data_IF_951957250678
#
_entry.id   IF_951957250678
#
_cell.length_a   1.000
_cell.length_b   1.000
_cell.length_c   1.000
_cell.angle_alpha   90.00
_cell.angle_beta   90.00
_cell.angle_gamma   90.00
#
_symmetry.space_group_name_H-M   'P 1'
#
loop_
_entity.id
_entity.type
_entity.pdbx_description
1 polymer ?
#
# COMPACT_ATOMS: atom_id res chain seq x y z
N UNK A 1 6.14 -18.20 -20.55
CA UNK A 1 7.24 -17.92 -19.48
C UNK A 1 8.33 -16.79 -20.00
N UNK A 2 8.75 -15.86 -21.30
CA UNK A 2 9.34 -15.13 -21.85
C UNK A 2 8.54 -14.02 -21.62
N UNK A 3 7.70 -14.00 -21.91
CA UNK A 3 6.46 -12.62 -21.76
C UNK A 3 6.63 -12.17 -20.30
N UNK A 4 6.95 -12.83 -18.98
CA UNK A 4 6.84 -12.16 -17.86
C UNK A 4 8.18 -12.32 -17.53
N UNK A 5 8.81 -12.83 -17.81
CA UNK A 5 10.39 -12.06 -17.41
C UNK A 5 10.44 -10.94 -18.25
N UNK A 6 10.30 -11.33 -19.44
CA UNK A 6 10.48 -9.81 -20.29
C UNK A 6 9.37 -8.17 -19.91
N UNK A 7 8.58 -8.68 -19.28
CA UNK A 7 7.39 -7.96 -18.07
C UNK A 7 8.31 -7.11 -17.31
N UNK A 8 9.24 -8.06 -16.61
CA UNK A 8 9.53 -7.29 -15.20
C UNK A 8 11.32 -6.54 -15.88
N UNK A 9 11.85 -7.12 -16.69
CA UNK A 9 12.84 -6.60 -16.95
C UNK A 9 12.69 -4.87 -17.85
N UNK A 10 11.42 -4.90 -18.57
CA UNK A 10 11.04 -3.92 -19.12
C UNK A 10 10.52 -3.08 -18.37
N UNK A 11 9.68 -3.39 -17.35
CA UNK A 11 9.06 -2.23 -16.26
C UNK A 11 10.20 -1.95 -15.62
N UNK A 12 11.32 -2.52 -14.89
CA UNK A 12 12.21 -2.13 -13.99
C UNK A 12 13.24 -1.33 -14.69
N UNK A 13 13.73 -1.79 -16.43
CA UNK A 13 14.83 -0.75 -16.76
C UNK A 13 13.63 0.62 -17.21
N UNK A 14 12.74 0.61 -17.69
CA UNK A 14 12.34 2.11 -17.96
C UNK A 14 12.55 2.53 -17.11
N UNK A 15 11.63 2.07 -15.37
CA UNK A 15 11.43 2.86 -14.37
C UNK A 15 12.85 3.35 -13.70
N UNK A 16 13.64 2.45 -14.02
CA UNK A 16 14.97 2.76 -13.09
C UNK A 16 15.58 3.88 -13.64
N UNK A 17 15.34 3.94 -15.20
CA UNK A 17 15.95 5.18 -16.05
C UNK A 17 15.26 6.35 -15.93
N UNK A 18 14.38 6.26 -15.61
CA UNK A 18 13.27 7.45 -15.71
C UNK A 18 13.60 8.00 -14.28
N UNK A 19 14.05 7.07 -13.35
CA UNK A 19 13.46 8.36 -11.54
C UNK A 19 14.79 9.47 -11.54
N UNK A 20 16.05 8.78 -12.06
CA UNK A 20 17.07 10.21 -12.19
C UNK A 20 16.88 11.38 -12.96
N UNK A 21 15.88 11.45 -13.67
CA UNK A 21 15.44 12.36 -14.89
C UNK A 21 14.46 13.37 -14.13
N UNK A 22 13.10 12.11 -13.61
CA UNK A 22 12.21 13.03 -12.85
C UNK A 22 12.88 13.44 -11.44
N UNK A 23 13.64 13.05 -10.49
CA UNK A 23 14.32 13.51 -9.56
C UNK A 23 14.99 15.03 -9.88
N UNK A 24 15.79 14.88 -10.84
CA UNK A 24 16.63 15.93 -11.49
C UNK A 24 15.77 17.14 -12.00
N UNK A 25 14.17 16.72 -12.95
CA UNK A 25 13.44 17.48 -13.20
C UNK A 25 12.82 18.24 -11.97
N UNK A 26 12.64 17.73 -11.19
CA UNK A 26 11.99 18.00 -9.52
C UNK A 26 12.76 18.94 -9.23
N UNK A 27 14.24 18.67 -9.23
CA UNK A 27 15.42 19.38 -8.39
C UNK A 27 15.26 20.73 -9.07
N UNK A 28 15.35 21.00 -10.40
CA UNK A 28 15.88 21.89 -11.07
C UNK A 28 14.39 22.73 -11.17
N UNK A 29 12.93 22.38 -10.95
CA UNK A 29 12.17 23.08 -11.04
C UNK A 29 11.03 23.14 -9.15
N UNK A 30 12.00 23.22 -8.71
CA UNK A 30 11.74 22.93 -7.08
C UNK A 30 10.40 21.98 -6.82
N UNK A 31 9.95 21.19 -6.98
CA UNK A 31 8.92 20.76 -7.42
C UNK A 31 8.78 19.71 -5.91
N UNK A 32 8.86 20.65 -5.15
CA UNK A 32 9.31 19.10 -3.64
C UNK A 32 7.96 19.53 -2.85
N UNK A 33 8.01 18.29 -1.61
CA UNK A 33 6.73 18.34 -0.73
C UNK A 33 7.49 19.09 0.08
N UNK A 34 7.05 20.27 0.28
CA UNK A 34 7.23 21.28 1.13
C UNK A 34 7.22 20.32 3.05
N UNK A 35 7.93 20.63 3.74
CA UNK A 35 7.99 20.04 4.89
C UNK A 35 7.05 20.70 6.05
N UNK A 36 5.71 19.71 5.73
CA UNK A 36 4.86 20.74 7.04
C UNK A 36 5.38 20.11 8.49
N UNK A 37 4.99 20.79 9.03
CA UNK A 37 5.29 20.84 10.95
C UNK A 37 4.90 18.94 11.20
N UNK A 38 3.93 18.16 10.35
CA UNK A 38 3.02 17.14 10.55
C UNK A 38 4.10 16.43 9.64
N UNK A 39 5.16 16.34 8.92
CA UNK A 39 5.90 15.15 7.93
C UNK A 39 7.44 15.42 8.88
N UNK A 40 8.22 14.15 9.20
CA UNK A 40 8.96 13.46 10.03
C UNK A 40 10.26 14.21 8.94
N UNK A 41 10.05 14.71 7.49
CA UNK A 41 11.69 14.84 6.52
C UNK A 41 12.18 16.30 6.85
N UNK A 42 13.37 16.07 7.00
CA UNK A 42 14.32 16.84 7.34
C UNK A 42 15.28 17.48 6.08
N UNK A 43 14.67 16.46 4.64
CA UNK A 43 14.92 16.93 3.56
C UNK A 43 13.75 17.35 2.27
N UNK A 44 13.83 18.33 1.67
CA UNK A 44 13.11 18.59 0.47
C UNK A 44 12.98 17.62 -0.77
N UNK A 45 12.23 16.38 -1.07
CA UNK A 45 12.01 15.62 -2.00
C UNK A 45 10.51 15.33 -2.37
N UNK A 46 11.03 15.18 -3.71
CA UNK A 46 9.81 15.20 -4.33
C UNK A 46 8.70 13.93 -4.48
N UNK A 47 7.34 14.05 -4.46
CA UNK A 47 6.49 13.03 -4.45
C UNK A 47 6.04 12.55 -6.17
N UNK A 48 6.82 12.75 -7.25
CA UNK A 48 6.64 12.03 -8.37
C UNK A 48 7.38 10.78 -8.89
N UNK A 49 7.48 10.07 -7.72
CA UNK A 49 7.69 8.43 -7.86
C UNK A 49 6.95 7.63 -8.65
N UNK A 50 5.66 8.38 -8.92
CA UNK A 50 4.54 7.66 -9.50
C UNK A 50 4.61 7.45 -10.78
N UNK A 51 4.89 9.01 -11.58
CA UNK A 51 5.21 9.03 -13.01
C UNK A 51 6.00 7.85 -13.78
N UNK A 52 7.73 7.34 -13.13
CA UNK A 52 8.49 6.07 -13.18
C UNK A 52 7.88 5.12 -13.28
N UNK A 53 6.98 4.95 -11.97
CA UNK A 53 6.04 3.69 -11.84
C UNK A 53 4.92 3.26 -12.99
N UNK A 54 4.00 4.31 -13.22
CA UNK A 54 3.19 4.29 -13.94
C UNK A 54 3.51 4.05 -15.67
N UNK A 55 4.83 4.72 -15.80
CA UNK A 55 5.25 5.18 -17.08
C UNK A 55 5.79 3.16 -17.63
N UNK A 56 6.88 2.84 -16.90
CA UNK A 56 7.31 1.22 -16.91
C UNK A 56 6.17 0.40 -16.63
N UNK A 57 5.48 0.60 -16.06
CA UNK A 57 3.97 -0.47 -15.99
C UNK A 57 3.41 -0.51 -17.06
N UNK A 58 2.95 0.29 -17.67
CA UNK A 58 2.17 0.51 -18.92
C UNK A 58 2.59 0.38 -20.07
N UNK A 59 4.39 0.90 -20.34
CA UNK A 59 4.93 0.54 -21.45
C UNK A 59 5.25 -1.05 -21.28
N UNK A 60 5.78 -1.54 -20.44
CA UNK A 60 5.99 -3.16 -20.60
C UNK A 60 4.99 -3.89 -20.58
N UNK A 61 4.03 -3.20 -20.07
CA UNK A 61 2.56 -4.17 -20.67
C UNK A 61 2.41 -4.15 -21.77
N UNK A 62 2.13 -3.12 -22.48
CA UNK A 62 2.03 -2.95 -23.69
C UNK A 62 2.68 -3.65 -24.79
N UNK A 63 3.77 -3.28 -24.68
CA UNK A 63 5.32 -4.04 -25.01
C UNK A 63 5.33 -5.54 -25.46
N UNK A 64 4.82 -6.49 -23.77
CA UNK A 64 4.81 -7.23 -24.00
C UNK A 64 3.44 -8.33 -24.08
N UNK A 65 2.46 -7.75 -24.50
CA UNK A 65 1.44 -8.31 -24.20
C UNK A 65 0.90 -8.68 -25.92
N UNK A 66 0.59 -9.74 -25.99
CA UNK A 66 -0.19 -10.09 -27.57
C UNK A 66 -1.43 -9.70 -28.31
N UNK A 67 -1.41 -8.32 -28.69
CA UNK A 67 -2.90 -7.71 -28.70
C UNK A 67 -3.99 -9.05 -28.96
N UNK A 68 -3.70 -9.67 -29.98
CA UNK A 68 -4.88 -10.10 -30.66
C UNK A 68 -5.37 -11.72 -29.25
N UNK A 69 -4.74 -11.67 -28.92
CA UNK A 69 -5.11 -12.55 -27.13
C UNK A 69 -5.55 -11.61 -26.08
N UNK A 70 -5.83 -10.29 -26.04
CA UNK A 70 -6.43 -9.49 -25.55
C UNK A 70 -8.35 -9.50 -24.94
N UNK A 71 -8.18 -10.12 -23.81
CA UNK A 71 -9.54 -9.84 -23.28
C UNK A 71 -10.26 -8.34 -23.12
N UNK A 72 -11.04 -8.13 -23.99
CA UNK A 72 -11.98 -7.07 -23.80
C UNK A 72 -12.20 -5.95 -22.69
N UNK A 73 -11.42 -6.25 -21.72
CA UNK A 73 -11.90 -5.93 -19.99
C UNK A 73 -10.43 -4.92 -20.09
N UNK A 74 -9.12 -5.25 -20.39
CA UNK A 74 -8.01 -4.76 -20.51
C UNK A 74 -7.81 -3.50 -21.03
N UNK A 75 -8.29 -3.14 -22.08
CA UNK A 75 -8.97 -1.52 -22.56
C UNK A 75 -9.17 -0.83 -20.98
N UNK A 76 -10.37 -1.44 -20.69
CA UNK A 76 -10.83 -0.73 -19.50
C UNK A 76 -9.74 -0.43 -18.47
N UNK A 77 -8.79 -1.68 -18.02
CA UNK A 77 -7.69 -1.80 -17.03
C UNK A 77 -6.60 -0.61 -17.30
N UNK A 78 -6.21 -0.40 -18.77
CA UNK A 78 -5.38 0.76 -18.92
C UNK A 78 -5.88 1.90 -19.00
N UNK A 79 -7.41 2.37 -19.41
CA UNK A 79 -7.81 3.47 -19.24
C UNK A 79 -8.00 3.64 -17.58
N UNK A 80 -8.53 2.22 -16.69
CA UNK A 80 -8.35 3.00 -15.32
C UNK A 80 -7.03 3.68 -14.99
N UNK A 81 -5.58 3.09 -15.21
CA UNK A 81 -4.61 3.53 -15.03
C UNK A 81 -4.25 4.57 -14.84
N UNK A 82 -4.62 5.16 -16.57
CA UNK A 82 -4.21 6.37 -16.82
C UNK A 82 -5.10 7.51 -15.79
N UNK A 83 -6.49 7.29 -15.23
CA UNK A 83 -7.52 8.24 -14.86
C UNK A 83 -7.31 8.49 -13.66
N UNK A 84 -6.44 7.02 -13.05
CA UNK A 84 -6.21 7.03 -11.68
C UNK A 84 -4.98 7.52 -11.32
N UNK A 85 -3.56 7.56 -12.10
CA UNK A 85 -2.74 8.30 -12.08
C UNK A 85 -2.78 9.71 -12.42
N UNK A 86 -3.81 10.46 -13.18
CA UNK A 86 -3.62 11.46 -13.47
C UNK A 86 -4.35 11.92 -12.10
N UNK A 87 -5.60 11.49 -11.93
CA UNK A 87 -5.70 11.86 -9.99
C UNK A 87 -5.20 11.96 -9.30
N UNK A 88 -4.15 10.77 -8.83
CA UNK A 88 -2.87 10.85 -7.95
C UNK A 88 -2.16 11.95 -8.48
N UNK A 89 -1.85 12.34 -9.80
CA UNK A 89 -0.49 13.41 -10.13
C UNK A 89 -1.18 14.65 -10.01
N UNK A 90 -2.51 14.97 -10.29
CA UNK A 90 -3.17 16.01 -9.93
C UNK A 90 -2.88 16.64 -8.13
N UNK A 91 -3.14 15.50 -7.53
CA UNK A 91 -3.65 15.69 -5.94
C UNK A 91 -1.67 15.91 -5.99
N UNK A 92 -0.86 15.28 -6.26
CA UNK A 92 0.21 15.72 -5.92
C UNK A 92 1.01 17.38 -5.83
N UNK A 93 0.78 17.40 -7.22
CA UNK A 93 0.44 19.20 -7.68
C UNK A 93 -0.05 19.81 -6.88
N UNK A 94 -1.35 20.16 -6.97
CA UNK A 94 -2.18 20.72 -6.40
C UNK A 94 -2.85 20.38 -4.91
N UNK A 95 -3.00 19.41 -4.31
CA UNK A 95 -3.74 19.12 -2.85
C UNK A 95 -5.02 18.79 -3.26
N UNK A 96 -5.62 18.07 -3.76
CA UNK A 96 -7.30 17.88 -4.34
C UNK A 96 -7.56 17.45 -2.68
N UNK A 97 -9.19 18.31 -2.49
CA UNK A 97 -9.77 18.09 -1.35
C UNK A 97 -10.60 16.19 -1.24
N UNK A 98 -10.63 15.97 -0.27
CA UNK A 98 -10.93 14.29 -0.29
C UNK A 98 -12.11 14.02 -1.04
N UNK A 99 -13.38 14.54 -0.80
CA UNK A 99 -14.16 14.55 -1.49
C UNK A 99 -14.19 14.18 -3.52
N UNK A 100 -13.12 15.21 -3.66
CA UNK A 100 -12.93 15.01 -4.97
C UNK A 100 -11.95 13.60 -5.71
N UNK A 101 -11.16 13.48 -4.53
CA UNK A 101 -10.53 12.06 -4.82
C UNK A 101 -11.52 10.79 -4.63
N UNK A 102 -12.17 10.69 -4.02
CA UNK A 102 -13.17 9.79 -3.64
C UNK A 102 -14.02 9.91 -5.26
N UNK A 103 -14.08 10.86 -5.49
CA UNK A 103 -15.20 11.20 -6.94
C UNK A 103 -14.44 10.49 -7.99
N UNK A 104 -12.98 10.74 -8.31
CA UNK A 104 -12.49 10.43 -9.31
C UNK A 104 -12.10 8.50 -9.20
N UNK A 105 -11.84 7.89 -7.97
CA UNK A 105 -12.28 6.62 -7.33
C UNK A 105 -13.46 6.77 -8.01
N UNK A 106 -14.70 6.61 -7.60
CA UNK A 106 -15.81 6.17 -7.69
C UNK A 106 -16.01 6.59 -9.53
N UNK A 107 -15.57 6.70 -10.27
CA UNK A 107 -15.74 6.82 -11.45
C UNK A 107 -14.38 5.57 -11.94
N UNK A 108 -13.61 5.77 -11.97
CA UNK A 108 -12.72 4.33 -11.93
C UNK A 108 -13.51 2.91 -11.33
N UNK A 109 -13.59 3.14 -10.05
CA UNK A 109 -14.50 1.96 -10.08
C UNK A 109 -15.71 1.52 -10.71
N UNK A 110 -16.36 2.37 -11.18
CA UNK A 110 -17.61 2.28 -11.97
C UNK A 110 -17.35 1.85 -13.32
N UNK A 111 -16.01 2.06 -14.07
CA UNK A 111 -15.85 1.62 -15.19
C UNK A 111 -15.33 0.33 -15.17
N UNK A 112 -14.54 -0.07 -13.91
CA UNK A 112 -13.84 -1.37 -14.10
C UNK A 112 -15.31 -2.23 -13.50
N UNK A 113 -16.01 -1.83 -12.80
CA UNK A 113 -16.71 -3.09 -12.45
C UNK A 113 -18.20 -2.83 -13.56
N UNK A 114 -18.73 -2.27 -14.07
CA UNK A 114 -19.68 -1.95 -15.17
C UNK A 114 -18.85 -2.31 -16.86
N UNK A 115 -17.55 -1.85 -17.07
CA UNK A 115 -17.30 -1.84 -18.25
C UNK A 115 -16.29 -3.25 -18.77
N UNK A 116 -15.31 -3.30 -17.72
CA UNK A 116 -14.21 -4.51 -17.45
C UNK A 116 -14.93 -6.15 -16.59
N UNK A 117 -16.13 -5.99 -16.32
CA UNK A 117 -17.08 -7.11 -15.75
C UNK A 117 -16.42 -7.07 -14.28
N UNK A 118 -15.03 -6.30 -13.70
CA UNK A 118 -14.74 -6.74 -12.21
C UNK A 118 -15.58 -6.93 -11.60
N UNK A 119 -16.13 -8.22 -10.78
CA UNK A 119 -17.50 -8.30 -9.78
C UNK A 119 -16.13 -9.36 -9.23
N UNK A 120 -16.72 -9.45 -7.70
CA UNK A 120 -17.16 -10.52 -6.77
C UNK A 120 -18.09 -11.07 -6.87
N UNK A 121 -18.29 -12.14 -7.37
CA UNK A 121 -19.77 -12.96 -7.95
C UNK A 121 -19.82 -13.72 -6.84
N UNK A 122 -19.19 -14.58 -5.82
CA UNK A 122 -19.22 -14.94 -5.30
C UNK A 122 -18.29 -14.76 -3.45
N UNK A 123 -19.26 -15.29 -2.42
CA UNK A 123 -18.60 -15.11 -0.97
C UNK A 123 -17.82 -16.06 -0.53
N UNK A 124 -17.61 -17.25 -1.35
CA UNK A 124 -17.20 -18.54 -0.83
C UNK A 124 -17.42 -19.11 0.68
N UNK A 125 -19.09 -18.57 0.86
CA UNK A 125 -19.75 -19.55 1.68
C UNK A 125 -19.42 -18.68 3.20
N UNK A 126 -18.55 -17.24 2.80
CA UNK A 126 -18.40 -15.92 3.89
C UNK A 126 -19.53 -15.66 4.62
N UNK A 127 -19.85 -16.45 5.71
CA UNK A 127 -21.30 -15.59 6.53
C UNK A 127 -22.70 -16.36 6.35
N UNK A 128 -22.04 -17.59 5.78
CA UNK A 128 -22.70 -18.28 4.77
C UNK A 128 -23.46 -18.23 3.69
N UNK A 129 -23.16 -16.83 2.80
CA UNK A 129 -23.40 -16.50 1.21
C UNK A 129 -22.32 -17.14 0.78
N UNK A 130 -23.03 -17.94 -0.55
CA UNK A 130 -22.21 -17.91 -2.00
C UNK A 130 -22.35 -17.26 -3.04
N UNK A 131 -23.03 -17.56 -3.59
CA UNK A 131 -23.72 -16.58 -4.78
C UNK A 131 -23.91 -15.31 -4.39
N UNK A 132 -23.73 -14.09 -5.08
CA UNK A 132 -23.67 -12.55 -4.98
C UNK A 132 -24.95 -12.54 -6.43
N UNK A 133 -26.32 -11.75 -5.96
CA UNK A 133 -27.24 -10.98 -7.01
C UNK A 133 -26.21 -10.00 -7.60
N UNK A 134 -26.35 -9.82 -8.94
CA UNK A 134 -25.60 -8.53 -9.68
C UNK A 134 -25.20 -7.46 -8.83
N UNK A 135 -26.38 -6.80 -8.45
CA UNK A 135 -26.08 -5.60 -6.91
C UNK A 135 -25.42 -5.60 -6.31
N UNK A 136 -25.35 -6.55 -5.51
CA UNK A 136 -24.70 -6.96 -4.52
C UNK A 136 -23.28 -7.08 -5.02
N UNK A 137 -23.18 -8.18 -5.99
CA UNK A 137 -21.98 -7.82 -6.36
C UNK A 137 -21.47 -6.10 -6.65
N UNK A 138 -21.63 -5.59 -7.23
CA UNK A 138 -21.57 -4.57 -7.80
C UNK A 138 -21.39 -3.68 -6.05
N UNK A 139 -22.16 -3.32 -5.13
CA UNK A 139 -21.38 -2.87 -4.18
C UNK A 139 -20.11 -3.75 -2.91
N UNK A 140 -20.05 -5.22 -3.09
CA UNK A 140 -19.05 -5.47 -2.88
C UNK A 140 -17.47 -5.08 -3.65
N UNK A 141 -17.80 -5.06 -5.00
CA UNK A 141 -16.82 -4.64 -5.50
C UNK A 141 -15.96 -3.42 -5.86
N UNK A 142 -17.14 -2.60 -5.70
CA UNK A 142 -16.89 -1.25 -5.27
C UNK A 142 -16.45 -0.81 -4.04
N UNK A 143 -17.07 -1.04 -3.21
CA UNK A 143 -16.14 -1.13 -1.55
C UNK A 143 -15.02 -1.70 -1.50
N UNK A 144 -14.36 -3.18 -1.97
CA UNK A 144 -12.99 -3.55 -2.04
C UNK A 144 -12.15 -2.51 -2.93
N UNK A 145 -12.75 -2.13 -4.05
CA UNK A 145 -12.03 -1.37 -4.96
C UNK A 145 -11.28 -0.11 -4.21
N UNK A 146 -12.44 0.59 -3.56
CA UNK A 146 -12.42 1.48 -3.39
C UNK A 146 -11.04 1.51 -1.81
N UNK A 147 -11.66 0.78 -0.73
CA UNK A 147 -10.79 0.16 0.26
C UNK A 147 -9.79 0.13 0.10
N UNK A 148 -9.38 -0.82 -1.41
CA UNK A 148 -7.82 -1.56 -1.20
C UNK A 148 -7.39 0.29 -2.03
N UNK A 149 -7.24 1.08 -3.10
CA UNK A 149 -6.63 2.16 -3.48
C UNK A 149 -6.54 2.99 -2.25
N UNK A 150 -7.14 3.44 -1.23
CA UNK A 150 -7.60 3.81 -0.48
C UNK A 150 -6.10 3.33 1.01
N UNK A 151 -6.15 1.90 1.09
CA UNK A 151 -5.23 1.31 2.21
C UNK A 151 -4.02 1.85 1.42
N UNK A 152 -3.60 1.76 0.32
CA UNK A 152 -2.35 2.03 -0.06
C UNK A 152 -1.48 3.11 -0.23
N UNK A 153 -2.74 4.35 -0.09
CA UNK A 153 -2.65 5.72 -0.29
C UNK A 153 -2.32 5.77 0.98
N UNK A 154 -2.78 5.28 2.31
CA UNK A 154 -2.90 5.85 3.48
C UNK A 154 -1.94 4.79 4.54
N UNK A 155 -1.06 4.02 3.29
CA UNK A 155 0.17 3.24 4.11
C UNK A 155 1.50 3.96 3.68
N UNK A 156 1.43 4.62 2.68
CA UNK A 156 2.76 5.79 2.38
C UNK A 156 2.78 6.94 2.67
N UNK A 157 3.23 6.51 4.32
CA UNK A 157 3.72 7.69 5.18
C UNK A 157 5.16 7.53 5.22
N UNK A 158 5.67 6.43 5.17
CA UNK A 158 6.88 6.15 5.31
C UNK A 158 7.73 5.56 4.39
N UNK A 159 9.16 5.42 4.14
CA UNK A 159 10.03 5.30 3.03
C UNK A 159 10.55 4.40 2.65
N UNK A 160 9.89 3.85 1.72
CA UNK A 160 10.26 2.19 0.93
C UNK A 160 9.16 1.58 1.37
N UNK A 161 7.84 1.76 2.54
CA UNK A 161 7.14 1.00 2.76
C UNK A 161 6.33 0.34 1.58
N UNK A 162 5.08 1.55 1.47
CA UNK A 162 3.55 1.00 0.41
C UNK A 162 4.36 0.73 -0.94
N UNK A 163 6.10 0.51 -1.87
CA UNK A 163 6.71 0.17 -2.32
C UNK A 163 6.97 -1.31 -2.13
N UNK A 164 6.95 -1.58 -1.19
CA UNK A 164 7.76 -2.83 -0.37
C UNK A 164 6.23 -3.94 -0.15
N UNK A 165 5.34 -3.32 0.51
CA UNK A 165 4.43 -3.86 0.37
C UNK A 165 3.47 -4.29 -0.78
N UNK A 166 3.71 -3.31 -1.66
CA UNK A 166 2.98 -3.65 -2.96
C UNK A 166 3.52 -4.82 -4.24
N UNK A 167 4.94 -4.63 -3.79
CA UNK A 167 6.09 -5.54 -4.65
C UNK A 167 5.76 -7.27 -4.01
N UNK A 168 5.65 -6.86 -2.46
CA UNK A 168 4.86 -8.86 -2.05
C UNK A 168 3.76 -9.04 -2.68
N UNK A 169 2.94 -8.11 -2.90
CA UNK A 169 1.46 -8.55 -2.74
C UNK A 169 1.47 -9.53 -4.34
N UNK A 170 2.06 -8.22 -5.31
CA UNK A 170 2.05 -8.38 -6.83
C UNK A 170 2.98 -9.76 -6.94
N UNK A 171 3.70 -9.79 -5.98
CA UNK A 171 4.55 -11.22 -6.46
C UNK A 171 4.05 -12.36 -6.07
N UNK A 172 3.36 -12.17 -4.97
CA UNK A 172 2.26 -13.22 -4.80
C UNK A 172 1.28 -13.77 -5.44
N UNK A 173 0.42 -12.82 -5.53
CA UNK A 173 -0.66 -12.95 -6.78
C UNK A 173 -0.06 -13.03 -7.79
N UNK A 174 1.10 -12.76 -8.87
CA UNK A 174 1.84 -12.78 -10.12
C UNK A 174 1.93 -14.70 -10.16
N UNK A 175 2.64 -15.46 -9.01
CA UNK A 175 3.35 -16.29 -9.17
C UNK A 175 1.97 -17.42 -8.83
N UNK A 176 0.59 -17.02 -8.62
CA UNK A 176 -0.11 -18.00 -8.70
C UNK A 176 -0.81 -17.59 -9.84
N UNK A 177 -0.83 -16.95 -10.21
CA UNK A 177 -1.28 -16.67 -11.91
C UNK A 177 -0.47 -17.25 -12.69
N UNK A 178 1.18 -17.23 -12.88
CA UNK A 178 1.73 -17.93 -13.35
C UNK A 178 1.80 -19.54 -13.05
N UNK A 179 1.65 -19.69 -11.89
CA UNK A 179 1.02 -21.00 -11.99
C UNK A 179 0.12 -21.98 -12.30
N UNK A 180 -1.15 -21.49 -12.18
CA UNK A 180 -1.85 -21.67 -12.79
C UNK A 180 -2.24 -20.70 -14.54
N UNK A 181 -1.20 -20.51 -15.34
CA UNK A 181 -1.02 -20.56 -16.94
C UNK A 181 -1.46 -19.34 -17.26
N UNK A 182 -2.08 -18.56 -15.77
CA UNK A 182 -3.12 -16.87 -16.44
C UNK A 182 -2.29 -15.77 -17.11
N UNK A 183 -1.59 -16.35 -17.64
CA UNK A 183 -0.56 -15.51 -18.25
C UNK A 183 -0.57 -13.96 -18.63
N UNK A 184 -2.07 -13.37 -18.56
CA UNK A 184 -2.40 -12.03 -18.57
C UNK A 184 -1.80 -11.14 -17.68
N UNK A 185 -2.67 -12.14 -16.19
CA UNK A 185 -2.34 -11.54 -14.84
C UNK A 185 -0.95 -11.65 -14.22
N UNK A 186 -0.67 -12.75 -14.54
CA UNK A 186 0.86 -12.76 -14.21
C UNK A 186 1.43 -11.39 -14.53
N UNK A 187 1.93 -11.33 -16.02
CA UNK A 187 2.60 -10.24 -16.71
C UNK A 187 2.42 -9.05 -16.16
N UNK A 188 0.71 -8.51 -15.83
CA UNK A 188 0.64 -7.68 -15.46
C UNK A 188 1.20 -7.19 -13.83
N UNK A 189 0.90 -8.52 -12.95
CA UNK A 189 1.71 -8.71 -11.79
C UNK A 189 3.41 -8.23 -11.70
N UNK A 190 3.61 -9.35 -12.55
CA UNK A 190 5.50 -8.85 -12.30
C UNK A 190 5.73 -7.54 -13.09
N UNK A 191 4.96 -7.14 -14.38
CA UNK A 191 5.51 -6.06 -14.68
C UNK A 191 5.35 -4.19 -13.60
N UNK A 192 4.58 -4.74 -12.57
CA UNK A 192 4.66 -3.92 -11.53
C UNK A 192 5.86 -4.51 -10.33
N UNK A 193 5.60 -5.60 -10.02
CA UNK A 193 6.97 -5.86 -9.36
C UNK A 193 8.29 -5.21 -9.90
N UNK A 194 8.84 -5.39 -11.26
CA UNK A 194 9.77 -4.77 -12.26
C UNK A 194 10.00 -3.09 -11.73
N UNK A 195 8.78 -2.66 -11.98
CA UNK A 195 8.47 -1.07 -11.53
C UNK A 195 9.07 -0.79 -10.33
N UNK A 196 8.38 -1.59 -9.25
CA UNK A 196 8.44 -1.33 -8.02
C UNK A 196 10.28 -1.22 -7.24
N UNK A 197 10.95 -2.97 -7.72
CA UNK A 197 12.23 -2.61 -7.41
C UNK A 197 12.71 -1.95 -8.13
N UNK A 198 12.82 -1.04 -9.33
CA UNK A 198 13.64 0.14 -9.88
C UNK A 198 13.39 1.18 -8.79
N UNK A 199 12.39 1.40 -8.35
CA UNK A 199 11.27 2.47 -7.53
C UNK A 199 12.34 2.52 -6.24
N UNK A 200 12.01 0.94 -5.22
CA UNK A 200 12.48 0.83 -4.28
C UNK A 200 14.24 1.68 -3.82
N UNK A 201 14.64 1.34 -4.70
CA UNK A 201 16.48 1.68 -5.07
C UNK A 201 16.48 3.23 -4.94
N UNK A 202 15.54 4.12 -4.93
CA UNK A 202 15.58 6.02 -5.20
C UNK A 202 14.80 5.76 -3.66
N UNK A 203 14.31 5.16 -3.22
CA UNK A 203 12.66 5.60 -2.44
C UNK A 203 13.36 4.69 -0.89
N UNK A 204 14.30 3.68 -0.74
CA UNK A 204 14.50 3.14 0.59
C UNK A 204 15.39 4.32 1.62
N UNK A 205 14.98 4.04 2.58
CA UNK A 205 15.61 5.57 3.73
C UNK A 205 17.25 5.66 3.37
N UNK A 206 17.70 6.58 2.94
CA UNK A 206 17.24 7.89 3.26
C UNK A 206 16.43 8.04 1.91
N UNK A 207 15.15 8.20 1.98
CA UNK A 207 14.54 8.27 0.34
C UNK A 207 14.69 9.63 -0.47
N UNK A 208 15.15 9.50 -1.99
CA UNK A 208 15.33 10.31 -3.00
C UNK A 208 14.50 10.87 -3.44
N UNK A 209 13.22 10.20 -3.52
CA UNK A 209 12.04 10.77 -3.99
C UNK A 209 10.64 9.99 -3.60
N UNK A 210 9.81 10.17 -2.88
CA UNK A 210 8.72 9.83 -2.37
C UNK A 210 7.66 9.17 -3.93
N UNK A 211 7.05 8.31 -3.45
CA UNK A 211 5.82 7.39 -4.30
C UNK A 211 4.79 8.58 -4.58
N UNK A 212 4.23 9.42 -3.99
CA UNK A 212 3.23 10.02 -4.04
C UNK A 212 1.85 9.44 -4.42
N UNK A 213 0.73 10.04 -4.34
CA UNK A 213 -0.42 9.90 -4.64
C UNK A 213 -0.74 9.07 -6.19
N UNK A 214 -0.41 9.67 -6.90
CA UNK A 214 -0.09 8.95 -8.34
C UNK A 214 0.29 7.60 -8.30
N UNK A 215 1.00 7.15 -7.51
CA UNK A 215 2.11 5.56 -7.38
C UNK A 215 0.98 4.93 -6.35
N UNK A 216 0.71 5.52 -5.41
CA UNK A 216 0.12 4.79 -3.90
C UNK A 216 -1.51 4.31 -4.46
N UNK A 217 -1.58 5.40 -5.14
CA UNK A 217 -3.76 5.25 -5.50
C UNK A 217 -3.21 3.71 -6.85
N UNK A 218 -2.62 4.14 -7.54
CA UNK A 218 -1.92 3.34 -8.85
C UNK A 218 -2.04 1.53 -8.62
N UNK A 219 -1.25 1.48 -7.25
CA UNK A 219 -0.87 0.35 -7.00
C UNK A 219 -2.06 -0.27 -6.03
N UNK A 220 -2.88 0.61 -5.28
CA UNK A 220 -4.14 0.43 -4.78
C UNK A 220 -5.00 -0.31 -5.62
N UNK A 221 -5.13 0.24 -6.94
CA UNK A 221 -6.03 0.07 -7.77
C UNK A 221 -5.75 -1.42 -8.73
N UNK A 222 -4.19 -1.64 -8.71
CA UNK A 222 -3.54 -2.57 -9.51
C UNK A 222 -4.07 -4.00 -8.33
N UNK A 223 -3.93 -3.72 -6.94
CA UNK A 223 -3.80 -4.87 -6.21
C UNK A 223 -5.36 -5.03 -5.94
N UNK A 224 -6.44 -4.01 -6.01
CA UNK A 224 -7.45 -4.41 -6.04
C UNK A 224 -8.00 -5.65 -7.47
N UNK A 225 -7.73 -5.27 -8.47
CA UNK A 225 -7.98 -5.85 -9.99
C UNK A 225 -7.02 -7.30 -9.87
N UNK A 226 -5.76 -7.43 -9.18
CA UNK A 226 -5.54 -8.57 -8.85
C UNK A 226 -5.94 -9.35 -8.08
N UNK A 227 -6.23 -9.03 -6.90
CA UNK A 227 -7.22 -10.03 -5.51
C UNK A 227 -8.60 -10.10 -6.33
N UNK A 228 -9.13 -9.24 -6.90
CA UNK A 228 -10.87 -9.73 -7.50
C UNK A 228 -10.60 -10.63 -8.65
N UNK A 229 -9.82 -10.84 -8.99
CA UNK A 229 -9.06 -11.96 -11.03
C UNK A 229 -8.54 -13.00 -10.13
N UNK A 230 -7.58 -13.16 -8.78
CA UNK A 230 -7.48 -13.97 -8.24
C UNK A 230 -8.23 -14.81 -7.27
N UNK A 231 -9.75 -14.05 -6.58
CA UNK A 231 -10.77 -14.87 -5.89
C UNK A 231 -11.88 -15.57 -6.92
N UNK A 232 -12.03 -14.53 -8.48
CA UNK A 232 -12.53 -15.42 -9.26
C UNK A 232 -12.50 -16.36 -10.32
N UNK A 233 -10.99 -16.22 -10.18
CA UNK A 233 -10.42 -17.15 -11.05
C UNK A 233 -10.32 -18.72 -11.12
N UNK A 234 -11.03 -19.86 -11.50
CA UNK A 234 -12.06 -20.61 -11.85
C UNK A 234 -10.55 -22.32 -11.12
N UNK A 235 -9.56 -21.79 -11.65
CA UNK A 235 -8.14 -22.70 -11.91
C UNK A 235 -7.30 -22.72 -10.87
N UNK A 236 -7.50 -21.16 -10.02
CA UNK A 236 -6.99 -20.94 -8.92
C UNK A 236 -8.11 -21.64 -7.67
N UNK A 237 -9.14 -21.54 -8.03
CA UNK A 237 -9.95 -22.22 -6.90
C UNK A 237 -9.65 -23.97 -7.01
N UNK A 238 -10.00 -24.26 -7.73
CA UNK A 238 -10.08 -25.60 -8.08
C UNK A 238 -8.38 -26.33 -7.72
N UNK A 239 -7.08 -25.79 -8.15
CA UNK A 239 -6.02 -26.39 -8.11
C UNK A 239 -5.40 -26.01 -6.53
N UNK A 240 -5.86 -25.18 -5.71
CA UNK A 240 -5.34 -24.29 -4.69
C UNK A 240 -5.81 -24.30 -3.34
N UNK A 241 -6.79 -23.77 -3.60
CA UNK A 241 -7.59 -23.16 -2.53
C UNK A 241 -9.69 -23.81 -2.10
N UNK A 242 -10.03 -23.92 -3.18
CA UNK A 242 -11.48 -24.19 -3.15
C UNK A 242 -12.12 -22.79 -2.67
N UNK A 243 -12.85 -22.93 -1.86
CA UNK A 243 -13.13 -21.75 -1.17
C UNK A 243 -12.69 -20.90 0.17
N UNK A 244 -11.46 -21.12 0.20
CA UNK A 244 -10.30 -20.23 0.22
C UNK A 244 -9.91 -19.21 0.27
N UNK A 245 -10.05 -19.09 -0.93
CA UNK A 245 -9.78 -17.95 -2.45
C UNK A 245 -9.67 -16.40 -1.67
N UNK A 246 -11.23 -15.74 -1.08
CA UNK A 246 -11.19 -15.38 -0.43
C UNK A 246 -10.33 -14.95 0.91
N UNK A 247 -9.80 -15.64 1.75
CA UNK A 247 -8.87 -15.63 2.65
C UNK A 247 -7.41 -15.53 2.33
N UNK A 248 -7.35 -16.08 1.50
CA UNK A 248 -5.99 -16.09 0.69
C UNK A 248 -5.73 -14.47 0.35
N UNK A 249 -6.73 -14.27 -0.65
CA UNK A 249 -6.29 -12.72 -0.89
C UNK A 249 -6.44 -11.82 0.10
N UNK A 250 -7.43 -11.79 1.11
CA UNK A 250 -6.87 -11.10 2.18
C UNK A 250 -5.78 -11.60 2.89
N UNK A 251 -5.44 -12.54 3.10
CA UNK A 251 -3.71 -12.54 4.00
C UNK A 251 -2.57 -12.30 2.97
N UNK A 252 -2.73 -11.64 1.73
CA UNK A 252 -2.06 -11.23 0.49
C UNK A 252 -1.86 -9.64 0.88
N UNK A 253 -2.74 -9.12 1.61
CA UNK A 253 -3.01 -7.89 1.56
C UNK A 253 -3.32 -7.64 2.66
N UNK A 254 -3.05 -8.57 3.94
CA UNK A 254 -3.49 -8.08 5.14
C UNK A 254 -3.16 -7.10 5.82
N UNK A 255 -1.93 -6.97 5.89
CA UNK A 255 -1.13 -5.67 6.52
C UNK A 255 -1.72 -4.55 6.19
N UNK A 256 -2.10 -3.84 4.83
CA UNK A 256 -2.98 -2.55 4.53
C UNK A 256 -4.04 -2.48 4.68
N UNK A 257 -4.85 -3.57 4.74
CA UNK A 257 -6.02 -3.61 4.67
C UNK A 257 -6.29 -3.65 6.13
N UNK A 258 -6.03 -4.63 7.23
CA UNK A 258 -6.33 -4.34 8.98
C UNK A 258 -6.02 -2.94 9.27
N UNK A 259 -5.21 -2.45 8.57
CA UNK A 259 -4.79 -1.37 9.17
C UNK A 259 -5.52 0.01 8.98
N UNK A 260 -6.17 0.09 7.91
CA UNK A 260 -7.45 1.22 7.17
C UNK A 260 -8.39 0.89 8.05
N UNK A 261 -8.90 -0.65 7.76
CA UNK A 261 -10.30 -1.00 8.97
C UNK A 261 -10.69 -0.82 9.82
N UNK A 262 -8.87 -1.15 11.00
CA UNK A 262 -9.06 -0.71 12.17
C UNK A 262 -8.71 0.98 12.31
N UNK A 263 -8.19 1.55 11.42
CA UNK A 263 -8.17 3.00 11.81
C UNK A 263 -9.86 3.58 11.66
N UNK A 264 -10.52 3.00 10.58
CA UNK A 264 -11.98 3.91 10.22
C UNK A 264 -12.66 3.27 11.30
N UNK A 265 -12.72 1.96 11.92
CA UNK A 265 -13.56 1.24 13.16
C UNK A 265 -13.37 2.39 14.30
N UNK A 266 -12.26 2.96 14.75
CA UNK A 266 -11.57 3.77 16.08
C UNK A 266 -12.02 4.98 15.62
N UNK A 267 -12.51 5.58 14.19
CA UNK A 267 -12.86 6.87 13.85
C UNK A 267 -14.22 7.41 13.79
N UNK A 268 -14.77 5.75 13.33
CA UNK A 268 -16.32 6.02 13.89
C UNK A 268 -17.36 5.85 15.70
N UNK A 269 -16.23 4.77 15.96
CA UNK A 269 -16.32 4.63 17.44
C UNK A 269 -16.06 6.32 18.39
N UNK A 270 -15.14 7.14 18.11
CA UNK A 270 -15.10 8.61 18.17
C UNK A 270 -16.19 9.05 17.71
N UNK A 271 -16.86 9.00 16.94
CA UNK A 271 -17.69 9.36 16.14
C UNK A 271 -16.78 10.49 15.29
N UNK A 272 -16.04 10.41 14.51
CA UNK A 272 -15.21 11.33 13.79
C UNK A 272 -15.13 10.63 12.26
N UNK A 273 -15.27 11.72 11.21
CA UNK A 273 -15.28 11.02 9.33
C UNK A 273 -14.18 10.16 9.70
N UNK A 274 -14.47 9.36 8.95
CA UNK A 274 -13.51 7.86 8.64
C UNK A 274 -12.75 8.45 7.53
N UNK A 275 -13.02 9.34 7.09
CA UNK A 275 -11.57 10.38 5.51
C UNK A 275 -10.72 11.36 6.45
N UNK A 276 -11.36 11.69 7.70
CA UNK A 276 -10.15 13.05 8.78
C UNK A 276 -8.79 12.34 8.61
N UNK A 277 -7.80 13.11 8.67
CA UNK A 277 -6.18 12.88 8.96
C UNK A 277 -6.43 12.05 9.95
N UNK A 278 -5.21 11.16 10.43
CA UNK A 278 -5.52 10.41 11.47
C UNK A 278 -3.96 10.15 11.92
N UNK A 279 -3.03 9.89 12.92
CA UNK A 279 -1.65 9.55 13.42
C UNK A 279 -2.24 8.12 13.96
N UNK A 280 -2.86 7.16 13.94
CA UNK A 280 -3.16 5.75 14.11
C UNK A 280 -2.61 4.44 13.21
N UNK A 281 -2.33 4.95 11.69
CA UNK A 281 -1.82 3.96 11.39
C UNK A 281 -0.81 3.00 11.91
N UNK A 282 -0.46 1.74 11.51
CA UNK A 282 0.85 1.67 12.25
C UNK A 282 1.94 1.87 12.33
N UNK A 283 2.75 2.34 10.61
CA UNK A 283 3.57 2.64 11.07
C UNK A 283 3.64 4.29 11.85
N UNK A 284 2.87 4.68 12.35
CA UNK A 284 3.20 5.89 13.17
C UNK A 284 3.36 5.22 14.01
N UNK A 285 2.20 4.17 15.09
CA UNK A 285 2.44 3.55 16.21
C UNK A 285 3.92 3.06 16.47
N UNK A 286 4.74 2.45 15.60
CA UNK A 286 6.01 2.09 15.55
C UNK A 286 6.95 2.83 15.62
N UNK A 287 6.83 4.21 14.96
CA UNK A 287 7.53 5.15 14.73
C UNK A 287 7.37 6.24 16.30
N UNK A 288 6.38 6.05 16.60
CA UNK A 288 6.19 6.58 17.91
C UNK A 288 6.93 5.87 19.38
N UNK A 289 7.14 4.34 18.33
CA UNK A 289 8.01 3.65 19.78
C UNK A 289 9.14 4.32 19.42
N UNK A 290 9.80 4.79 18.55
CA UNK A 290 11.20 5.11 18.27
C UNK A 290 11.84 4.37 17.21
N UNK A 291 10.87 3.41 16.68
CA UNK A 291 11.36 2.74 15.51
C UNK A 291 11.97 3.76 14.00
N UNK A 292 13.10 3.88 13.51
CA UNK A 292 13.36 4.52 12.02
C UNK A 292 12.70 4.19 10.78
N UNK A 293 12.58 5.04 10.00
CA UNK A 293 11.74 4.55 8.91
C UNK A 293 12.16 3.16 8.21
N UNK A 294 13.48 2.57 8.24
CA UNK A 294 14.00 1.26 7.54
C UNK A 294 13.57 0.35 8.83
N UNK A 295 13.25 0.47 9.94
CA UNK A 295 13.00 -0.76 11.00
C UNK A 295 11.04 -0.92 10.71
N UNK A 296 10.82 0.79 10.89
CA UNK A 296 8.99 0.35 10.35
C UNK A 296 9.25 -0.57 8.97
N UNK A 297 9.57 0.09 7.89
CA UNK A 297 9.21 -0.64 6.45
C UNK A 297 9.44 -2.21 6.46
N UNK A 298 10.81 -2.85 7.31
CA UNK A 298 11.63 -3.74 7.37
C UNK A 298 10.16 -4.74 8.52
N UNK A 299 10.06 -3.97 9.30
CA UNK A 299 8.94 -4.76 9.85
C UNK A 299 7.54 -5.36 9.69
N UNK A 300 7.14 -3.77 9.25
CA UNK A 300 5.64 -4.70 8.80
C UNK A 300 5.95 -5.22 6.79
N UNK A 301 7.16 -5.15 6.41
CA UNK A 301 7.22 -6.66 5.15
C UNK A 301 7.13 -7.56 5.73
N UNK A 302 8.42 -7.86 7.18
CA UNK A 302 8.04 -9.05 7.35
C UNK A 302 7.04 -9.39 8.14
N UNK A 303 5.99 -8.90 8.36
CA UNK A 303 4.76 -8.62 8.99
C UNK A 303 3.90 -9.47 7.58
N UNK A 304 3.70 -8.60 6.99
CA UNK A 304 3.25 -9.08 5.42
C UNK A 304 3.40 -10.19 5.10
N UNK A 305 4.91 -10.49 5.01
CA UNK A 305 5.22 -11.93 4.83
C UNK A 305 4.74 -13.26 5.38
N UNK A 306 4.74 -12.51 6.67
CA UNK A 306 4.19 -14.09 7.83
C UNK A 306 2.97 -14.06 8.08
N UNK A 307 1.90 -13.07 7.37
CA UNK A 307 0.93 -13.57 7.13
C UNK A 307 0.40 -13.92 6.30
N UNK A 308 1.48 -13.88 5.04
CA UNK A 308 0.86 -14.40 3.64
C UNK A 308 1.45 -15.70 3.91
N UNK A 309 2.50 -16.14 4.43
CA UNK A 309 3.06 -17.75 4.97
C UNK A 309 2.49 -18.31 5.82
N UNK A 310 1.58 -17.81 6.63
CA UNK A 310 0.36 -17.81 7.83
C UNK A 310 -0.81 -18.92 6.85
N UNK A 311 -1.18 -17.80 6.34
CA UNK A 311 -2.63 -17.68 5.70
C UNK A 311 -2.42 -18.95 4.28
N UNK A 312 -0.59 -19.86 4.02
CA UNK A 312 -0.81 -20.25 2.99
C UNK A 312 -0.38 -21.41 3.62
N UNK A 313 -0.18 -21.56 5.15
CA UNK A 313 0.17 -23.02 5.85
C UNK A 313 -1.48 -23.00 6.19
N UNK A 314 -2.16 -22.60 6.34
CA UNK A 314 -3.32 -22.90 6.94
C UNK A 314 -4.55 -23.05 6.04
N UNK A 315 -4.11 -22.93 4.63
CA UNK A 315 -5.01 -22.86 3.69
C UNK A 315 -6.08 -23.97 3.11
N UNK A 316 -5.95 -25.11 3.67
CA UNK A 316 -7.25 -25.94 3.92
C UNK A 316 -8.10 -25.92 4.90
N UNK A 317 -7.99 -25.06 5.76
CA UNK A 317 -9.07 -24.95 6.84
C UNK A 317 -10.11 -24.18 6.19
N UNK A 318 -11.15 -24.29 6.50
CA UNK A 318 -12.47 -23.40 6.49
C UNK A 318 -12.07 -21.98 6.23
N UNK A 319 -12.71 -21.26 5.70
CA UNK A 319 -12.91 -19.67 5.22
C UNK A 319 -13.02 -18.72 6.68
N UNK A 320 -13.95 -19.41 7.78
CA UNK A 320 -13.56 -18.24 8.57
C UNK A 320 -12.94 -19.00 9.52
N UNK A 321 -12.02 -20.25 9.82
CA UNK A 321 -11.07 -20.28 11.17
C UNK A 321 -9.82 -19.56 9.92
N UNK A 322 -9.90 -19.62 8.97
CA UNK A 322 -8.42 -18.56 8.60
C UNK A 322 -8.32 -17.47 8.48
N UNK A 323 -9.84 -16.44 8.35
CA UNK A 323 -10.37 -15.13 8.90
C UNK A 323 -10.30 -14.98 9.91
N UNK A 324 -10.41 -15.95 11.00
CA UNK A 324 -10.35 -15.67 12.57
C UNK A 324 -9.19 -15.95 13.13
N UNK A 325 -8.18 -16.51 12.51
CA UNK A 325 -6.93 -16.48 12.70
C UNK A 325 -5.90 -15.68 12.45
N UNK A 326 -6.09 -14.50 11.11
CA UNK A 326 -5.56 -13.73 10.87
C UNK A 326 -5.81 -12.52 11.40
N UNK A 327 -6.90 -12.20 11.62
CA UNK A 327 -7.40 -11.41 12.91
C UNK A 327 -6.64 -11.22 14.35
N UNK A 328 -7.09 -12.21 14.71
CA UNK A 328 -6.70 -12.82 16.13
C UNK A 328 -5.26 -12.41 16.13
N UNK A 329 -4.58 -13.26 15.27
CA UNK A 329 -3.22 -12.18 14.74
C UNK A 329 -3.00 -10.88 15.04
N UNK A 330 -3.10 -10.58 13.94
CA UNK A 330 -3.24 -9.12 13.86
C UNK A 330 -3.66 -8.46 15.02
N UNK A 331 -4.73 -8.58 15.84
CA UNK A 331 -4.94 -7.32 16.55
C UNK A 331 -4.10 -7.92 18.25
N UNK A 332 -3.71 -9.02 18.15
CA UNK A 332 -2.36 -9.56 19.24
C UNK A 332 -1.47 -8.74 18.77
N UNK A 333 -1.12 -8.75 17.86
CA UNK A 333 0.38 -8.35 17.27
C UNK A 333 0.37 -6.75 18.15
N UNK A 334 -0.82 -5.60 16.93
CA UNK A 334 -1.42 -4.79 17.59
C UNK A 334 -1.31 -4.23 19.19
N UNK A 335 -1.89 -5.23 20.01
CA UNK A 335 -2.27 -4.84 21.54
C UNK A 335 -1.17 -4.98 21.91
N UNK A 336 -0.21 -5.91 21.58
CA UNK A 336 1.24 -6.04 22.20
C UNK A 336 2.30 -5.30 21.63
N UNK A 337 2.33 -4.48 20.30
CA UNK A 337 2.74 -3.23 20.25
C UNK A 337 2.41 -1.77 21.29
N UNK A 338 1.26 -1.69 21.35
CA UNK A 338 0.08 -0.90 22.05
C UNK A 338 1.34 -0.61 23.76
N UNK A 339 0.95 -2.02 24.18
CA UNK A 339 1.03 -2.11 25.70
C UNK A 339 2.55 -2.53 26.49
N UNK A 340 3.15 -3.80 25.13
CA UNK A 340 4.40 -4.44 25.61
C UNK A 340 5.57 -3.61 25.45
N UNK A 341 5.36 -3.04 24.09
CA UNK A 341 6.70 -2.58 23.78
C UNK A 341 6.99 -1.19 23.97
N UNK A 342 7.99 -0.94 24.80
CA UNK A 342 8.57 0.40 25.40
C UNK A 342 9.04 1.49 24.21
N UNK A 343 8.63 2.41 24.48
CA UNK A 343 9.16 3.62 23.55
C UNK A 343 10.66 3.94 24.14
N UNK A 344 11.54 3.98 22.71
CA UNK A 344 12.66 4.04 22.82
C UNK A 344 13.43 5.03 22.70
N UNK A 345 13.85 5.61 23.89
CA UNK A 345 14.28 6.95 24.23
C UNK A 345 15.45 7.67 23.14
N UNK A 346 15.15 8.25 21.99
CA UNK A 346 16.04 8.90 21.29
C UNK A 346 16.98 9.83 22.26
N UNK A 347 18.04 9.97 22.36
CA UNK A 347 19.29 10.74 23.19
C UNK A 347 19.68 11.41 21.96
N UNK A 348 19.24 13.26 22.13
CA UNK A 348 19.93 14.01 21.83
C UNK A 348 21.15 14.34 22.76
N UNK A 349 22.54 14.76 22.30
CA UNK A 349 23.82 14.50 22.18
C UNK A 349 23.44 16.21 21.56
N UNK A 350 23.01 17.45 22.44
CA UNK A 350 23.43 18.70 21.91
C UNK A 350 25.00 18.84 22.95
N UNK A 351 25.36 19.28 21.43
CA UNK A 351 26.62 19.63 21.90
C UNK A 351 26.68 21.32 22.07
N UNK A 352 27.20 21.78 23.17
CA UNK A 352 27.66 22.89 23.72
C UNK A 352 27.87 24.02 22.87
N UNK A 353 28.42 24.85 22.08
CA UNK A 353 29.17 25.98 21.33
C UNK A 353 29.35 26.22 22.82
N UNK A 354 30.85 26.01 23.08
CA UNK A 354 32.14 26.38 24.09
C UNK A 354 32.50 27.85 23.62
N UNK A 355 32.76 29.22 24.28
CA UNK A 355 33.50 29.97 24.32
C UNK A 355 35.14 29.73 24.76
N UNK A 356 35.69 29.81 23.82
CA UNK A 356 37.32 29.24 24.42
C UNK A 356 37.98 29.00 25.44
N UNK A 357 36.87 28.31 26.48
CA UNK A 357 37.71 28.23 27.97
C UNK A 357 36.87 27.07 28.68
N UNK A 358 36.03 26.66 28.72
CA UNK A 358 35.71 25.65 29.65
C UNK A 358 35.58 24.07 29.11
N UNK A 359 35.81 23.46 29.33
CA UNK A 359 35.55 21.80 29.38
C UNK A 359 34.27 21.57 28.73
N UNK A 360 33.94 21.31 27.42
CA UNK A 360 32.15 20.94 27.48
C UNK A 360 31.33 20.11 28.29
N UNK A 361 30.07 20.27 29.02
CA UNK A 361 29.48 19.88 29.32
C UNK A 361 28.35 19.00 28.39
N UNK A 362 27.99 17.78 28.38
CA UNK A 362 27.63 17.48 28.02
C UNK A 362 26.10 17.20 28.16
N UNK A 363 24.83 17.84 27.58
CA UNK A 363 23.89 17.93 28.36
C UNK A 363 22.84 17.33 28.03
N UNK A 364 22.16 15.83 27.98
CA UNK A 364 21.22 15.29 27.51
C UNK A 364 20.03 15.37 28.01
N UNK A 365 19.44 15.66 27.08
CA UNK A 365 17.94 16.13 26.88
C UNK A 365 16.96 15.12 26.26
N UNK A 366 16.30 14.19 26.88
CA UNK A 366 15.11 13.51 26.28
C UNK A 366 13.90 14.25 25.85
N UNK A 367 13.66 13.69 24.39
CA UNK A 367 12.96 14.33 23.39
C UNK A 367 11.63 14.23 23.87
N UNK A 368 11.16 13.57 24.36
CA UNK A 368 9.89 13.50 24.87
C UNK A 368 9.51 13.96 26.26
N UNK A 369 8.83 15.13 26.84
CA UNK A 369 8.45 15.35 27.44
C UNK A 369 7.41 14.71 28.29
N UNK A 370 7.28 13.58 28.91
CA UNK A 370 5.49 13.21 29.56
C UNK A 370 5.01 13.77 29.76
N UNK A 371 3.76 14.31 29.49
CA UNK A 371 2.88 15.02 29.82
C UNK A 371 2.28 14.62 31.40
N UNK A 372 3.12 15.71 32.28
CA UNK A 372 3.03 15.69 34.26
C UNK A 372 1.10 15.35 33.58
N UNK A 373 0.62 15.08 34.71
CA UNK A 373 -0.85 15.01 35.03
C UNK A 373 -0.99 16.26 35.73
N UNK A 374 -1.36 17.54 35.54
CA UNK A 374 -1.86 18.73 36.10
C UNK A 374 -2.75 18.11 36.90
N UNK A 375 -2.14 18.08 38.27
CA UNK A 375 -3.57 17.70 39.81
C UNK A 375 -4.39 19.40 39.48
N UNK A 376 -5.51 18.83 39.19
CA UNK A 376 -6.57 20.28 39.41
C UNK A 376 -6.59 20.61 41.30
N UNK A 377 -5.72 21.30 41.83
CA UNK A 377 -6.69 21.26 43.12
C UNK A 377 -7.38 22.27 42.80
N UNK A 378 -8.80 21.69 43.43
CA UNK A 378 -9.93 22.81 43.59
C UNK A 378 -9.64 23.19 45.38
N UNK A 379 -9.48 24.95 44.94
CA UNK A 379 -10.23 25.35 46.51
C UNK A 379 -11.29 26.71 45.75
#
# INVERSE_FOLDING_TARGET
>A
MIQVAAGIIIAFVITYFLLPLIIKIADDNQLYDLPDERKLHKHEVSSLGGIAIFTGLVLSVLLVSDFNNFNAEFQYFIAAFFIIFILGLIDDIFFLKAWKKVLGQLLVTAMLTFKAGLLITDLHGFAGIHSLSYTESIYVSFFTIILLINSFNLIDGVDGLAGSIGFISCLLFGTFFFMNHVLTYAVLAFAVCGALLAFLKYNFPPAKIFMGDSGSTLIGLMCSILAIKFIENPAIQSNFFNEATPAIAFGFLLVPLLDVLRVFALRIYKKQSPLAPDRNHLHHLLQNKGLSHLEVTVTLFLAQLMFAGLTLLVRNLDLHIILALQFTVYFSLVYILKEFIPVRKKLHIVRAETSESAIPELKVYPIFRAKEKASVRED
#
